data_IF_153399342417
#
_entry.id   IF_153399342417
#
_cell.length_a   1.000
_cell.length_b   1.000
_cell.length_c   1.000
_cell.angle_alpha   90.00
_cell.angle_beta   90.00
_cell.angle_gamma   90.00
#
_symmetry.space_group_name_H-M   'P 1'
#
loop_
_entity.id
_entity.type
_entity.pdbx_description
1 polymer ?
#
# COMPACT_ATOMS: atom_id res chain seq x y z
N UNK A 1 7.75 7.27 -15.12
CA UNK A 1 7.08 9.46 -15.06
C UNK A 1 7.50 9.96 -14.10
N UNK A 2 8.23 11.33 -14.25
CA UNK A 2 8.76 11.74 -13.16
C UNK A 2 7.50 12.80 -12.72
N UNK A 3 7.14 12.63 -10.99
CA UNK A 3 6.20 13.54 -10.81
C UNK A 3 6.31 14.93 -10.87
N UNK A 4 5.99 15.52 -11.43
CA UNK A 4 6.73 17.09 -11.92
C UNK A 4 6.53 18.11 -10.75
N UNK A 5 4.88 17.67 -10.15
CA UNK A 5 4.45 18.43 -8.93
C UNK A 5 5.34 17.70 -7.40
N UNK A 6 5.48 16.47 -7.94
CA UNK A 6 6.39 16.15 -6.19
C UNK A 6 7.57 17.03 -6.39
N UNK A 7 8.31 16.93 -7.41
CA UNK A 7 9.90 17.77 -7.73
C UNK A 7 10.21 18.79 -7.33
N UNK A 8 9.31 19.55 -7.65
CA UNK A 8 8.30 20.92 -7.05
C UNK A 8 8.41 20.95 -6.02
N UNK A 9 7.69 20.31 -5.02
CA UNK A 9 7.44 20.57 -3.48
C UNK A 9 9.41 20.20 -3.05
N UNK A 10 9.61 19.04 -3.63
CA UNK A 10 11.60 18.57 -3.10
C UNK A 10 11.89 19.48 -3.40
N UNK A 11 12.09 21.02 -4.01
CA UNK A 11 13.03 22.10 -4.67
C UNK A 11 12.45 22.85 -3.12
N UNK A 12 11.09 23.31 -3.04
CA UNK A 12 10.73 23.86 -2.13
C UNK A 12 11.40 23.43 -0.41
N UNK A 13 11.12 22.64 -0.53
CA UNK A 13 11.74 22.10 1.03
C UNK A 13 13.31 22.08 1.56
N UNK A 14 13.83 22.53 0.10
CA UNK A 14 15.25 23.62 0.85
C UNK A 14 15.14 24.69 1.26
N UNK A 15 14.36 25.31 0.83
CA UNK A 15 14.22 26.86 1.22
C UNK A 15 13.57 26.97 2.48
N UNK A 16 12.57 26.11 3.17
CA UNK A 16 12.41 26.23 4.85
C UNK A 16 13.05 26.21 5.68
N UNK A 17 12.55 27.22 6.56
CA UNK A 17 13.49 27.27 8.01
C UNK A 17 12.72 26.23 9.10
N UNK A 18 13.40 25.99 10.30
CA UNK A 18 13.14 25.17 11.07
C UNK A 18 11.98 25.09 11.47
N UNK A 19 11.41 25.89 11.72
CA UNK A 19 9.87 25.82 12.10
C UNK A 19 8.73 26.01 10.90
N UNK A 20 8.69 25.70 9.75
CA UNK A 20 7.96 25.21 8.63
C UNK A 20 8.62 24.21 8.35
N UNK A 21 9.60 23.80 8.08
CA UNK A 21 10.05 22.30 8.43
C UNK A 21 9.48 21.37 9.66
N UNK A 22 9.25 21.82 10.62
CA UNK A 22 8.91 21.58 11.71
C UNK A 22 7.57 20.94 11.51
N UNK A 23 6.90 22.04 11.11
CA UNK A 23 5.02 22.35 10.73
C UNK A 23 4.78 21.14 9.34
N UNK A 24 5.52 21.11 8.38
CA UNK A 24 5.78 20.18 7.29
C UNK A 24 5.56 18.79 7.88
N UNK A 25 6.48 18.20 8.31
CA UNK A 25 6.88 17.67 9.12
C UNK A 25 5.63 16.64 10.01
N UNK A 26 4.82 17.65 10.93
CA UNK A 26 3.96 17.28 11.39
C UNK A 26 2.23 16.72 10.25
N UNK A 27 2.41 17.08 9.68
CA UNK A 27 1.71 17.51 8.10
C UNK A 27 1.47 16.39 7.45
N UNK A 28 2.75 16.43 7.06
CA UNK A 28 3.29 15.07 6.40
C UNK A 28 3.05 13.80 6.94
N UNK A 29 3.14 13.71 8.58
CA UNK A 29 2.80 12.34 9.46
C UNK A 29 1.59 12.33 9.49
N UNK A 30 0.64 13.23 9.53
CA UNK A 30 -0.39 13.10 10.15
C UNK A 30 -1.62 12.68 9.03
N UNK A 31 -0.79 13.34 7.07
CA UNK A 31 -1.07 12.49 6.23
C UNK A 31 -1.23 10.96 6.20
N UNK A 32 0.36 10.42 6.71
CA UNK A 32 0.54 9.05 6.32
C UNK A 32 0.34 8.37 7.53
N UNK A 33 0.19 9.08 8.71
CA UNK A 33 -0.97 8.35 9.64
C UNK A 33 -2.69 8.08 9.49
N UNK A 34 -3.25 8.65 8.29
CA UNK A 34 -3.96 8.84 7.79
C UNK A 34 -4.22 7.21 6.82
N UNK A 35 -3.41 7.36 6.43
CA UNK A 35 -3.30 5.84 5.48
C UNK A 35 -2.93 4.73 5.76
N UNK A 36 -3.98 3.98 6.42
CA UNK A 36 -3.55 3.00 7.10
C UNK A 36 -3.04 1.64 6.49
N UNK A 37 -3.54 1.75 4.75
CA UNK A 37 -3.23 0.67 4.22
C UNK A 37 -2.10 1.37 4.12
N UNK A 38 -1.50 2.22 3.68
CA UNK A 38 0.14 2.77 3.41
C UNK A 38 1.09 2.33 4.89
N UNK A 39 0.67 2.46 5.97
CA UNK A 39 1.35 2.58 7.22
C UNK A 39 1.38 0.29 7.15
N UNK A 40 0.27 -0.37 6.78
CA UNK A 40 0.36 -1.54 7.08
C UNK A 40 1.48 -2.16 6.19
N UNK A 41 1.40 -1.36 4.82
CA UNK A 41 2.45 -2.17 4.13
C UNK A 41 3.89 -1.92 4.02
N UNK A 42 4.15 -0.92 4.79
CA UNK A 42 5.65 -0.59 5.29
C UNK A 42 6.06 -1.49 6.50
N UNK A 43 5.38 -1.69 7.57
CA UNK A 43 4.89 -2.85 8.29
C UNK A 43 5.42 -3.78 7.81
N UNK A 44 4.75 -4.05 7.60
CA UNK A 44 4.54 -5.76 6.46
C UNK A 44 5.97 -5.94 6.09
N UNK A 45 6.91 -4.41 5.02
CA UNK A 45 8.14 -4.47 4.59
C UNK A 45 9.34 -4.58 5.38
N UNK A 46 8.95 -4.02 6.64
CA UNK A 46 10.03 -4.15 7.76
C UNK A 46 10.81 -5.90 8.17
N UNK A 47 9.74 -6.53 8.25
CA UNK A 47 9.77 -7.58 8.22
C UNK A 47 9.85 -9.20 7.56
N UNK A 48 9.83 -8.33 6.42
CA UNK A 48 10.53 -9.35 4.86
C UNK A 48 11.66 -9.94 5.48
N UNK A 49 11.38 -11.36 6.25
CA UNK A 49 12.75 -12.17 6.56
C UNK A 49 13.01 -13.35 5.93
N UNK A 50 11.84 -13.92 4.78
CA UNK A 50 12.01 -15.02 4.02
C UNK A 50 10.96 -14.90 2.74
N UNK A 51 11.14 -15.87 1.96
CA UNK A 51 10.97 -16.07 0.86
C UNK A 51 9.11 -16.45 0.85
N UNK A 52 8.17 -15.85 0.66
CA UNK A 52 7.45 -16.76 0.85
C UNK A 52 6.91 -18.57 0.65
N UNK A 53 7.59 -18.67 -0.81
CA UNK A 53 7.00 -19.17 -1.16
C UNK A 53 8.24 -20.60 -1.47
N UNK A 54 9.24 -20.65 -0.88
CA UNK A 54 10.04 -21.32 -0.38
C UNK A 54 10.69 -21.35 0.81
N UNK A 55 10.61 -20.78 1.69
CA UNK A 55 11.51 -20.01 2.79
C UNK A 55 12.92 -19.63 2.94
N UNK A 56 13.33 -19.41 1.76
CA UNK A 56 14.92 -18.60 1.96
C UNK A 56 14.76 -17.91 2.65
N UNK A 57 15.78 -17.39 3.48
CA UNK A 57 16.12 -16.24 4.02
C UNK A 57 17.28 -15.12 2.31
N UNK A 58 17.69 -16.08 1.53
CA UNK A 58 18.24 -15.35 -0.21
C UNK A 58 17.32 -14.68 -0.63
N UNK A 59 17.36 -13.52 -0.32
CA UNK A 59 16.53 -12.86 -2.09
C UNK A 59 17.20 -11.30 -1.82
N UNK A 60 16.88 -10.69 -3.00
CA UNK A 60 17.68 -9.49 -3.15
C UNK A 60 16.54 -8.50 -3.57
N UNK A 61 16.58 -6.93 -3.50
CA UNK A 61 15.68 -5.88 -3.28
C UNK A 61 15.38 -5.92 -5.01
N UNK A 62 14.04 -6.02 -5.82
CA UNK A 62 14.03 -6.23 -7.35
C UNK A 62 13.04 -4.88 -8.22
N UNK A 63 13.38 -3.72 -7.60
CA UNK A 63 12.75 -2.47 -7.96
C UNK A 63 11.49 -2.28 -6.86
N UNK A 64 10.63 -1.35 -7.39
CA UNK A 64 9.34 -0.71 -6.75
C UNK A 64 8.11 -1.11 -7.35
N UNK A 65 6.90 -1.58 -7.18
CA UNK A 65 5.92 -1.12 -8.09
C UNK A 65 5.34 0.00 -8.28
N UNK A 66 4.47 0.59 -9.23
CA UNK A 66 3.32 1.62 -9.13
C UNK A 66 2.75 2.23 -8.24
N UNK A 67 2.96 1.04 -6.94
CA UNK A 67 2.58 1.74 -6.02
C UNK A 67 3.26 2.17 -4.71
N UNK A 68 4.59 2.01 -4.98
CA UNK A 68 5.97 2.48 -4.19
C UNK A 68 6.54 1.09 -3.63
N UNK A 69 5.80 0.25 -3.59
CA UNK A 69 5.42 -1.31 -2.96
C UNK A 69 7.07 -2.04 -2.82
N UNK A 70 8.06 -2.37 -1.99
CA UNK A 70 9.14 -2.63 -2.32
C UNK A 70 8.72 -4.27 -2.89
N UNK A 71 9.55 -4.42 -3.89
CA UNK A 71 9.55 -5.90 -5.12
C UNK A 71 11.11 -6.78 -4.55
N UNK A 72 11.19 -8.01 -4.20
CA UNK A 72 12.22 -8.83 -3.59
C UNK A 72 11.95 -9.86 -5.15
N UNK A 73 13.22 -10.13 -5.22
CA UNK A 73 13.28 -11.81 -5.83
C UNK A 73 14.00 -12.68 -5.40
N UNK A 74 13.82 -13.81 -5.18
CA UNK A 74 14.46 -15.00 -4.04
C UNK A 74 15.52 -15.37 -5.18
N UNK A 75 16.66 -15.79 -4.32
CA UNK A 75 17.78 -16.39 -4.93
C UNK A 75 17.55 -17.75 -5.46
N UNK A 76 17.18 -18.42 -4.44
CA UNK A 76 16.43 -20.04 -4.43
C UNK A 76 15.43 -20.39 -5.77
N UNK A 77 14.16 -20.31 -5.71
CA UNK A 77 13.68 -20.49 -6.24
C UNK A 77 13.03 -19.40 -7.41
N UNK A 78 14.06 -18.14 -7.82
CA UNK A 78 13.99 -17.11 -8.78
C UNK A 78 12.59 -16.75 -8.72
N UNK A 79 11.62 -16.71 -7.94
CA UNK A 79 10.04 -16.11 -8.46
C UNK A 79 10.25 -14.69 -7.03
N UNK A 80 9.63 -13.85 -7.89
CA UNK A 80 9.62 -12.69 -7.03
C UNK A 80 8.22 -12.31 -6.20
N UNK A 81 8.56 -11.69 -5.17
CA UNK A 81 7.30 -11.59 -4.10
C UNK A 81 7.28 -9.75 -3.78
N UNK A 82 6.63 -9.82 -2.78
CA UNK A 82 6.17 -7.92 -2.13
C UNK A 82 6.01 -8.80 -0.29
N UNK A 83 5.76 -7.87 -0.07
CA UNK A 83 5.71 -7.69 1.46
C UNK A 83 3.88 -8.04 1.81
N UNK A 84 3.05 -7.70 0.44
CA UNK A 84 1.60 -8.53 0.76
C UNK A 84 1.65 -9.51 -0.49
N UNK A 85 2.57 -10.28 -0.41
CA UNK A 85 2.52 -11.73 -1.12
C UNK A 85 1.62 -12.68 -0.21
N UNK A 86 0.70 -13.20 -0.56
CA UNK A 86 -0.37 -14.09 -0.11
C UNK A 86 -1.50 -13.41 1.04
N UNK A 87 -1.47 -12.28 0.92
CA UNK A 87 -2.51 -11.38 1.88
C UNK A 87 -3.61 -10.69 0.82
N UNK A 88 -4.31 -10.89 0.67
CA UNK A 88 -6.19 -10.00 -0.05
C UNK A 88 -5.70 -9.00 -0.84
N UNK A 89 -4.40 -8.27 -0.18
CA UNK A 89 -4.55 -7.11 -0.99
C UNK A 89 -3.31 -7.61 -2.06
N UNK A 90 -2.97 -8.17 -1.91
CA UNK A 90 -1.75 -8.52 -3.26
C UNK A 90 -2.72 -8.63 -4.84
N UNK A 91 -2.27 -7.75 -5.39
CA UNK A 91 -2.72 -7.52 -7.06
C UNK A 91 -4.05 -6.67 -6.73
N UNK A 92 -4.35 -6.22 -6.02
CA UNK A 92 -5.49 -5.28 -5.41
C UNK A 92 -5.28 -3.99 -6.37
N UNK A 93 -6.04 -3.63 -6.98
CA UNK A 93 -6.21 -2.69 -7.76
C UNK A 93 -6.81 -1.30 -6.96
N UNK A 94 -8.15 -1.33 -6.27
CA UNK A 94 -8.59 -0.51 -5.27
C UNK A 94 -8.23 -0.64 -4.09
N UNK A 95 -7.05 -0.83 -3.72
CA UNK A 95 -6.36 -1.02 -1.81
C UNK A 95 -7.10 -0.08 -0.92
N UNK A 96 -7.51 1.09 -1.89
CA UNK A 96 -8.21 2.94 -0.64
C UNK A 96 -9.05 2.25 0.08
N UNK A 97 -10.14 0.94 -1.29
CA UNK A 97 -11.51 0.80 -0.82
C UNK A 97 -11.49 0.01 -0.09
N UNK A 98 -10.66 -1.17 0.48
CA UNK A 98 -11.01 -2.08 1.03
C UNK A 98 -11.01 -2.16 2.62
N UNK A 99 -10.64 -1.33 3.19
CA UNK A 99 -10.90 -1.11 4.78
C UNK A 99 -11.86 -0.75 4.94
N UNK A 100 -12.84 0.12 3.89
CA UNK A 100 -14.16 0.18 4.04
C UNK A 100 -15.25 -0.89 3.23
N UNK A 101 -15.10 -1.33 2.46
CA UNK A 101 -15.74 -2.77 1.79
C UNK A 101 -15.73 -3.45 3.74
N UNK A 102 -14.72 -4.04 3.68
CA UNK A 102 -14.41 -5.09 5.26
C UNK A 102 -15.30 -4.33 6.21
N UNK A 103 -15.46 -3.30 6.60
CA UNK A 103 -15.80 -2.68 7.60
C UNK A 103 -17.28 -2.56 7.24
N UNK A 104 -18.20 -2.42 6.02
CA UNK A 104 -19.46 -2.44 5.45
C UNK A 104 -19.70 -3.93 5.72
N UNK A 105 -18.84 -4.66 5.43
CA UNK A 105 -19.05 -6.17 5.15
C UNK A 105 -19.32 -6.79 6.32
N UNK A 106 -18.56 -6.32 7.51
CA UNK A 106 -18.67 -6.37 9.06
C UNK A 106 -19.90 -6.40 9.43
N UNK A 107 -20.53 -5.17 9.29
CA UNK A 107 -21.51 -4.35 9.31
C UNK A 107 -22.87 -4.92 8.84
N UNK A 108 -22.90 -6.12 7.88
CA UNK A 108 -23.70 -6.55 7.90
C UNK A 108 -24.30 -6.17 6.00
N UNK A 109 -23.99 -5.09 5.74
CA UNK A 109 -24.62 -4.56 4.52
C UNK A 109 -24.52 -5.50 3.21
N UNK A 110 -25.31 -5.14 2.25
CA UNK A 110 -25.63 -6.08 1.40
C UNK A 110 -24.90 -5.13 0.33
N UNK A 111 -24.43 -6.43 -0.40
CA UNK A 111 -23.27 -5.74 -1.73
C UNK A 111 -23.34 -5.09 -2.73
N UNK A 112 -24.95 -4.98 -3.04
CA UNK A 112 -25.24 -4.02 -3.80
C UNK A 112 -25.47 -2.33 -2.94
N UNK A 113 -25.47 -2.33 -1.85
CA UNK A 113 -25.02 -1.03 -0.93
C UNK A 113 -23.62 -0.99 -0.88
N UNK A 114 -22.98 -1.80 -0.75
CA UNK A 114 -21.86 -1.36 -0.61
C UNK A 114 -21.41 -1.00 -2.00
N UNK A 115 -21.28 -1.58 -3.29
CA UNK A 115 -20.95 -1.56 -4.49
C UNK A 115 -21.47 0.07 -4.91
N UNK A 116 -22.86 0.55 -4.60
CA UNK A 116 -23.15 1.91 -4.81
C UNK A 116 -22.19 2.96 -3.83
N UNK A 117 -22.13 2.44 -2.58
CA UNK A 117 -21.50 3.39 -1.72
C UNK A 117 -20.22 3.78 -2.04
N UNK A 118 -18.77 3.03 -2.14
CA UNK A 118 -17.35 2.07 -2.56
C UNK A 118 -17.65 2.72 -4.36
N UNK A 119 -18.42 2.89 -5.16
CA UNK A 119 -18.38 3.30 -6.26
C UNK A 119 -17.22 1.66 -6.75
N UNK A 120 -18.29 0.79 -6.40
CA UNK A 120 -17.57 -0.28 -7.30
C UNK A 120 -18.56 -1.01 -7.74
N UNK A 121 -18.01 -2.12 -8.77
CA UNK A 121 -18.99 -2.66 -9.83
C UNK A 121 -19.39 -3.88 -8.58
N UNK A 122 -20.77 -4.76 -8.61
CA UNK A 122 -21.00 -5.35 -7.61
C UNK A 122 -20.48 -6.92 -7.86
N UNK A 123 -19.93 -7.11 -9.50
CA UNK A 123 -18.96 -7.91 -9.41
C UNK A 123 -17.40 -7.99 -8.92
N UNK A 124 -16.54 -6.98 -8.55
CA UNK A 124 -15.84 -6.60 -7.51
C UNK A 124 -16.02 -6.72 -6.39
N UNK A 125 -17.35 -6.36 -5.87
CA UNK A 125 -17.69 -6.42 -4.48
C UNK A 125 -18.10 -7.68 -4.12
N UNK A 126 -18.62 -8.39 -4.60
CA UNK A 126 -18.59 -10.41 -4.36
C UNK A 126 -17.27 -10.77 -4.94
N UNK A 127 -16.39 -10.53 -5.42
CA UNK A 127 -14.56 -11.20 -5.33
C UNK A 127 -14.70 -10.93 -4.09
N UNK A 128 -14.42 -10.01 -3.77
CA UNK A 128 -13.91 -8.89 -2.51
C UNK A 128 -14.37 -9.35 -1.32
N UNK A 129 -15.24 -10.80 -1.19
CA UNK A 129 -15.49 -11.85 -0.20
C UNK A 129 -15.27 -13.08 0.20
N UNK A 130 -13.81 -12.87 -1.33
CA UNK A 130 -13.58 -14.68 -0.55
C UNK A 130 -11.83 -14.25 -0.68
#
# INVERSE_FOLDING_TARGET
MKNIALDSILQLILSLNYVDTKRLNSSVKQKLDSDIVGKVIAEREDIVSECPHCHSPEFVKHGVTAKGIQRYRCKECKKTFCSLTKTPLYKMRKQDKWLSYVSMMWDGITLRKIAKTLNISLRTAFFWRH
#
